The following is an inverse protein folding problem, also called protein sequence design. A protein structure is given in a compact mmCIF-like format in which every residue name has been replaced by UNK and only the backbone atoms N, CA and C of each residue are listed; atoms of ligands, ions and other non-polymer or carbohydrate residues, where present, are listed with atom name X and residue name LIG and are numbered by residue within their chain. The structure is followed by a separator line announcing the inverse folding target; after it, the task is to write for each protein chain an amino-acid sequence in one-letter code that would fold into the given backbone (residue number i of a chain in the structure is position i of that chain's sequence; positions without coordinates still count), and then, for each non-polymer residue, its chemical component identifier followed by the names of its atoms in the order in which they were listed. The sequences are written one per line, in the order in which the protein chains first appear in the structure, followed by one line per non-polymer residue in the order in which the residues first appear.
data_IF_674829844971
#
_entry.id   IF_674829844971
#
_cell.length_a   1.000
_cell.length_b   1.000
_cell.length_c   1.000
_cell.angle_alpha   90.00
_cell.angle_beta   90.00
_cell.angle_gamma   90.00
#
_symmetry.space_group_name_H-M   'P 1'
#
loop_
_entity.id
_entity.type
_entity.pdbx_description
1 polymer ?
2 non-polymer ?
3 water ?
#
# COMPACT_ATOMS: atom_id res chain seq x y z
N UNK A 22 -4.01 -12.65 -26.33
CA UNK A 22 -2.70 -12.68 -27.06
C UNK A 22 -1.56 -12.14 -26.17
N UNK A 23 -0.36 -12.77 -26.23
CA UNK A 23 0.74 -12.44 -25.30
C UNK A 23 1.79 -11.42 -25.83
N UNK A 24 2.46 -10.72 -24.91
CA UNK A 24 3.41 -9.67 -25.24
C UNK A 24 4.88 -10.14 -25.19
N UNK A 25 5.75 -9.43 -25.89
CA UNK A 25 7.18 -9.75 -25.87
C UNK A 25 7.79 -9.56 -24.46
N UNK A 26 8.44 -10.61 -23.98
CA UNK A 26 9.04 -10.67 -22.63
C UNK A 26 10.56 -10.52 -22.65
N UNK A 27 11.16 -10.61 -23.85
CA UNK A 27 12.61 -10.51 -23.99
C UNK A 27 13.35 -11.77 -23.58
N UNK A 28 14.55 -11.98 -24.11
CA UNK A 28 15.34 -13.18 -23.79
C UNK A 28 15.99 -13.11 -22.40
N UNK A 29 15.45 -13.90 -21.47
CA UNK A 29 15.96 -13.99 -20.09
C UNK A 29 17.44 -14.41 -19.96
N UNK A 30 17.97 -15.18 -20.93
CA UNK A 30 19.38 -15.58 -20.93
C UNK A 30 20.24 -14.76 -21.90
N UNK A 31 20.05 -13.45 -21.96
CA UNK A 31 20.85 -12.63 -22.87
C UNK A 31 22.13 -12.09 -22.19
N UNK A 32 23.19 -11.90 -22.98
CA UNK A 32 24.38 -11.19 -22.52
C UNK A 32 24.08 -9.70 -22.62
N UNK A 33 24.12 -9.00 -21.49
CA UNK A 33 23.74 -7.58 -21.41
C UNK A 33 24.96 -6.65 -21.22
N UNK A 34 25.34 -5.96 -22.29
CA UNK A 34 26.45 -4.98 -22.28
C UNK A 34 26.07 -3.66 -21.57
N UNK A 35 27.08 -2.89 -21.15
CA UNK A 35 26.89 -1.51 -20.64
C UNK A 35 26.15 -0.62 -21.65
N UNK A 36 26.52 -0.76 -22.93
CA UNK A 36 25.85 -0.10 -24.05
C UNK A 36 24.34 -0.36 -24.03
N UNK A 37 23.95 -1.63 -23.95
CA UNK A 37 22.55 -2.02 -23.90
C UNK A 37 21.81 -1.49 -22.65
N UNK A 38 22.48 -1.47 -21.50
CA UNK A 38 21.90 -0.94 -20.26
C UNK A 38 21.53 0.54 -20.41
N UNK A 39 22.45 1.29 -21.04
CA UNK A 39 22.28 2.70 -21.36
C UNK A 39 21.12 2.99 -22.34
N UNK A 40 21.08 2.27 -23.47
CA UNK A 40 20.00 2.43 -24.43
C UNK A 40 18.67 2.07 -23.80
N UNK A 41 18.67 1.09 -22.90
CA UNK A 41 17.46 0.72 -22.17
C UNK A 41 16.93 1.87 -21.31
N UNK A 42 17.83 2.61 -20.67
CA UNK A 42 17.45 3.75 -19.83
C UNK A 42 16.92 4.92 -20.70
N UNK A 43 17.52 5.10 -21.88
CA UNK A 43 17.00 5.98 -22.91
C UNK A 43 15.54 5.65 -23.32
N UNK A 44 15.24 4.39 -23.60
CA UNK A 44 13.89 3.98 -23.99
C UNK A 44 12.92 4.10 -22.82
N UNK A 45 13.44 3.90 -21.62
CA UNK A 45 12.67 4.07 -20.39
C UNK A 45 12.27 5.54 -20.15
N UNK A 46 13.22 6.44 -20.34
CA UNK A 46 12.95 7.86 -20.26
C UNK A 46 11.86 8.30 -21.22
N UNK A 47 11.91 7.79 -22.45
CA UNK A 47 10.89 8.10 -23.46
C UNK A 47 9.52 7.47 -23.12
N UNK A 48 9.51 6.23 -22.65
CA UNK A 48 8.30 5.57 -22.20
C UNK A 48 7.65 6.37 -21.09
N UNK A 49 8.45 6.81 -20.13
CA UNK A 49 7.97 7.67 -19.04
C UNK A 49 7.38 9.00 -19.54
N UNK A 50 8.07 9.64 -20.49
CA UNK A 50 7.53 10.84 -21.13
C UNK A 50 6.19 10.63 -21.86
N UNK A 51 6.03 9.47 -22.49
CA UNK A 51 4.78 9.16 -23.18
C UNK A 51 3.68 8.89 -22.16
N UNK A 52 3.99 8.06 -21.17
CA UNK A 52 3.06 7.73 -20.08
C UNK A 52 2.46 8.99 -19.45
N UNK A 53 3.33 9.90 -19.03
CA UNK A 53 2.93 11.17 -18.43
C UNK A 53 2.13 12.05 -19.38
N UNK A 54 2.17 11.73 -20.67
CA UNK A 54 1.38 12.43 -21.68
C UNK A 54 0.06 11.71 -21.96
N UNK A 55 -0.17 10.60 -21.29
CA UNK A 55 -1.35 9.76 -21.59
C UNK A 55 -1.33 9.04 -22.93
N UNK A 56 -0.17 8.99 -23.60
CA UNK A 56 0.01 8.19 -24.81
C UNK A 56 0.43 6.80 -24.38
N UNK A 57 -0.57 5.99 -24.04
CA UNK A 57 -0.39 4.75 -23.31
C UNK A 57 0.10 3.58 -24.15
N UNK A 58 -0.47 3.39 -25.34
CA UNK A 58 0.06 2.42 -26.30
C UNK A 58 1.54 2.72 -26.59
N UNK A 59 1.84 3.99 -26.83
CA UNK A 59 3.21 4.42 -27.10
C UNK A 59 4.12 4.01 -25.93
N UNK A 60 3.65 4.26 -24.72
CA UNK A 60 4.41 3.87 -23.52
C UNK A 60 4.68 2.35 -23.46
N UNK A 61 3.69 1.54 -23.83
CA UNK A 61 3.90 0.11 -23.89
C UNK A 61 4.97 -0.30 -24.88
N UNK A 62 4.91 0.27 -26.09
CA UNK A 62 5.90 0.00 -27.13
C UNK A 62 7.31 0.32 -26.65
N UNK A 63 7.44 1.49 -26.04
CA UNK A 63 8.73 1.95 -25.58
C UNK A 63 9.25 1.15 -24.36
N UNK A 64 8.37 0.72 -23.46
CA UNK A 64 8.81 -0.18 -22.39
C UNK A 64 9.19 -1.54 -22.96
N UNK A 65 8.48 -1.96 -24.00
CA UNK A 65 8.83 -3.22 -24.68
C UNK A 65 10.22 -3.15 -25.31
N UNK A 66 10.56 -2.02 -25.94
CA UNK A 66 11.90 -1.84 -26.46
C UNK A 66 12.90 -1.93 -25.32
N UNK A 67 12.62 -1.22 -24.23
CA UNK A 67 13.48 -1.24 -23.04
C UNK A 67 13.73 -2.67 -22.55
N UNK A 68 12.65 -3.45 -22.46
CA UNK A 68 12.74 -4.83 -21.98
C UNK A 68 13.58 -5.74 -22.88
N UNK A 69 13.51 -5.57 -24.20
CA UNK A 69 14.31 -6.39 -25.09
C UNK A 69 15.80 -6.13 -24.90
N UNK A 70 16.14 -4.91 -24.49
CA UNK A 70 17.53 -4.48 -24.29
C UNK A 70 18.10 -4.76 -22.89
N UNK A 71 17.23 -4.81 -21.88
CA UNK A 71 17.65 -5.17 -20.53
C UNK A 71 16.58 -6.02 -19.85
N UNK A 72 16.48 -7.30 -20.26
CA UNK A 72 15.37 -8.14 -19.82
C UNK A 72 15.51 -8.64 -18.39
N UNK A 73 16.55 -8.22 -17.68
CA UNK A 73 16.71 -8.58 -16.26
C UNK A 73 16.55 -7.41 -15.27
N UNK A 74 15.97 -6.30 -15.73
CA UNK A 74 15.69 -5.15 -14.87
C UNK A 74 14.22 -5.12 -14.41
N UNK A 75 13.96 -5.45 -13.14
CA UNK A 75 12.59 -5.67 -12.64
C UNK A 75 11.67 -4.45 -12.80
N UNK A 76 12.24 -3.25 -12.62
CA UNK A 76 11.47 -1.99 -12.69
C UNK A 76 10.80 -1.80 -14.06
N UNK A 77 11.45 -2.27 -15.13
CA UNK A 77 10.90 -2.18 -16.48
C UNK A 77 9.61 -2.98 -16.66
N UNK A 78 9.55 -4.16 -16.06
CA UNK A 78 8.34 -4.97 -16.12
C UNK A 78 7.24 -4.38 -15.25
N UNK A 79 7.61 -3.86 -14.09
CA UNK A 79 6.66 -3.22 -13.18
C UNK A 79 6.03 -1.99 -13.86
N UNK A 80 6.85 -1.11 -14.44
CA UNK A 80 6.31 0.07 -15.13
C UNK A 80 5.40 -0.34 -16.27
N UNK A 81 5.77 -1.37 -17.04
CA UNK A 81 4.92 -1.79 -18.15
C UNK A 81 3.60 -2.37 -17.62
N UNK A 82 3.66 -3.09 -16.49
CA UNK A 82 2.46 -3.63 -15.85
C UNK A 82 1.51 -2.49 -15.52
N UNK A 83 2.04 -1.42 -14.93
CA UNK A 83 1.23 -0.28 -14.54
C UNK A 83 0.50 0.28 -15.75
N UNK A 84 1.20 0.36 -16.88
CA UNK A 84 0.52 0.83 -18.09
C UNK A 84 -0.58 -0.16 -18.53
N UNK A 85 -0.26 -1.46 -18.59
CA UNK A 85 -1.26 -2.48 -18.90
C UNK A 85 -2.53 -2.37 -18.02
N UNK A 86 -2.37 -2.07 -16.72
CA UNK A 86 -3.50 -1.83 -15.79
C UNK A 86 -4.33 -0.60 -16.22
N UNK A 87 -3.67 0.52 -16.50
CA UNK A 87 -4.39 1.71 -17.00
C UNK A 87 -5.14 1.43 -18.29
N UNK A 88 -4.63 0.51 -19.10
CA UNK A 88 -5.33 0.10 -20.31
C UNK A 88 -6.36 -0.97 -20.02
N UNK A 89 -6.41 -1.41 -18.77
CA UNK A 89 -7.33 -2.49 -18.37
C UNK A 89 -7.04 -3.76 -19.16
N UNK A 90 -5.77 -4.15 -19.14
CA UNK A 90 -5.36 -5.44 -19.66
C UNK A 90 -4.73 -6.15 -18.48
N UNK A 91 -5.58 -6.57 -17.52
CA UNK A 91 -5.09 -7.10 -16.24
C UNK A 91 -4.24 -8.39 -16.34
N UNK A 92 -4.60 -9.32 -17.22
CA UNK A 92 -3.75 -10.50 -17.43
C UNK A 92 -2.35 -10.18 -17.91
N UNK A 93 -2.26 -9.25 -18.86
CA UNK A 93 -0.99 -8.77 -19.35
C UNK A 93 -0.18 -8.18 -18.19
N UNK A 94 -0.83 -7.39 -17.34
CA UNK A 94 -0.20 -6.83 -16.14
C UNK A 94 0.33 -7.91 -15.23
N UNK A 95 -0.48 -8.95 -15.04
CA UNK A 95 -0.10 -10.02 -14.12
C UNK A 95 1.13 -10.80 -14.63
N UNK A 96 1.21 -11.04 -15.94
CA UNK A 96 2.40 -11.64 -16.55
C UNK A 96 3.66 -10.81 -16.28
N UNK A 97 3.55 -9.49 -16.47
CA UNK A 97 4.70 -8.61 -16.22
C UNK A 97 5.12 -8.58 -14.77
N UNK A 98 4.15 -8.51 -13.86
CA UNK A 98 4.42 -8.54 -12.42
C UNK A 98 5.07 -9.83 -11.96
N UNK A 99 4.62 -10.99 -12.46
CA UNK A 99 5.25 -12.27 -12.09
C UNK A 99 6.72 -12.26 -12.48
N UNK A 100 7.00 -11.76 -13.66
CA UNK A 100 8.38 -11.75 -14.10
C UNK A 100 9.24 -10.81 -13.25
N UNK A 101 8.70 -9.65 -12.88
CA UNK A 101 9.42 -8.69 -12.04
C UNK A 101 9.67 -9.23 -10.63
N UNK A 102 8.68 -9.96 -10.11
CA UNK A 102 8.82 -10.59 -8.81
C UNK A 102 9.84 -11.70 -8.83
N UNK A 103 9.93 -12.39 -9.94
CA UNK A 103 10.88 -13.46 -10.07
C UNK A 103 12.30 -12.93 -10.13
N UNK A 104 12.50 -11.74 -10.72
CA UNK A 104 13.81 -11.07 -10.68
C UNK A 104 14.09 -10.47 -9.29
N UNK A 105 13.08 -9.76 -8.76
CA UNK A 105 13.21 -9.07 -7.49
C UNK A 105 12.03 -9.32 -6.58
N UNK A 106 12.10 -10.38 -5.75
CA UNK A 106 10.95 -10.71 -4.91
C UNK A 106 10.65 -9.68 -3.83
N UNK A 107 11.61 -8.83 -3.49
CA UNK A 107 11.47 -7.97 -2.32
C UNK A 107 11.11 -6.51 -2.59
N UNK A 108 10.80 -6.16 -3.84
CA UNK A 108 10.45 -4.77 -4.12
C UNK A 108 8.93 -4.59 -4.25
N UNK A 109 8.46 -3.39 -3.88
CA UNK A 109 7.03 -3.15 -3.70
C UNK A 109 6.17 -2.98 -4.96
N UNK A 110 6.70 -2.28 -5.96
CA UNK A 110 6.00 -1.96 -7.20
C UNK A 110 5.26 -3.14 -7.84
N UNK A 111 5.95 -4.29 -8.09
CA UNK A 111 5.13 -5.26 -8.82
C UNK A 111 3.96 -5.83 -8.01
N UNK A 112 4.04 -5.81 -6.67
CA UNK A 112 2.91 -6.31 -5.88
C UNK A 112 1.71 -5.38 -5.98
N UNK A 113 1.99 -4.08 -5.95
CA UNK A 113 0.98 -3.05 -6.12
C UNK A 113 0.20 -3.22 -7.44
N UNK A 114 0.91 -3.32 -8.56
CA UNK A 114 0.23 -3.41 -9.84
C UNK A 114 -0.45 -4.75 -10.03
N UNK A 115 0.14 -5.78 -9.46
CA UNK A 115 -0.49 -7.09 -9.48
C UNK A 115 -1.77 -7.10 -8.62
N UNK A 116 -1.71 -6.51 -7.44
CA UNK A 116 -2.91 -6.30 -6.65
C UNK A 116 -4.00 -5.53 -7.39
N UNK A 117 -3.64 -4.46 -8.10
CA UNK A 117 -4.62 -3.66 -8.80
C UNK A 117 -5.21 -4.46 -9.94
N UNK A 118 -4.39 -5.25 -10.62
CA UNK A 118 -4.87 -6.02 -11.76
C UNK A 118 -5.84 -7.11 -11.29
N UNK A 119 -5.49 -7.78 -10.21
CA UNK A 119 -6.41 -8.72 -9.55
C UNK A 119 -7.77 -8.10 -9.19
N UNK A 120 -7.79 -6.83 -8.79
CA UNK A 120 -9.06 -6.12 -8.54
C UNK A 120 -9.92 -6.00 -9.78
N UNK A 121 -9.33 -5.51 -10.88
CA UNK A 121 -10.08 -5.45 -12.14
C UNK A 121 -10.77 -6.77 -12.45
N UNK A 122 -10.09 -7.87 -12.15
CA UNK A 122 -10.58 -9.21 -12.41
C UNK A 122 -11.55 -9.71 -11.34
N UNK A 123 -11.64 -8.99 -10.23
CA UNK A 123 -12.52 -9.43 -9.14
C UNK A 123 -11.89 -10.55 -8.32
N UNK A 124 -10.57 -10.72 -8.40
CA UNK A 124 -9.88 -11.71 -7.57
C UNK A 124 -9.56 -11.10 -6.20
N UNK A 125 -10.58 -10.95 -5.36
CA UNK A 125 -10.49 -10.08 -4.20
C UNK A 125 -9.44 -10.57 -3.21
N UNK A 126 -9.40 -11.87 -2.95
CA UNK A 126 -8.46 -12.36 -1.97
C UNK A 126 -7.02 -12.13 -2.44
N UNK A 127 -6.74 -12.41 -3.71
CA UNK A 127 -5.41 -12.23 -4.30
C UNK A 127 -4.98 -10.78 -4.26
N UNK A 128 -5.91 -9.89 -4.57
CA UNK A 128 -5.62 -8.47 -4.56
C UNK A 128 -5.21 -7.97 -3.17
N UNK A 129 -5.86 -8.50 -2.13
CA UNK A 129 -5.61 -8.05 -0.77
C UNK A 129 -4.26 -8.62 -0.30
N UNK A 130 -4.01 -9.87 -0.67
CA UNK A 130 -2.70 -10.48 -0.45
C UNK A 130 -1.62 -9.53 -1.00
N UNK A 131 -1.66 -9.24 -2.29
CA UNK A 131 -0.61 -8.48 -2.94
C UNK A 131 -0.49 -7.05 -2.41
N UNK A 132 -1.63 -6.41 -2.19
CA UNK A 132 -1.64 -5.01 -1.75
C UNK A 132 -1.11 -4.91 -0.32
N UNK A 133 -1.45 -5.89 0.51
CA UNK A 133 -0.87 -5.97 1.88
C UNK A 133 0.67 -6.03 1.86
N UNK A 134 1.20 -6.82 0.93
CA UNK A 134 2.65 -6.98 0.72
C UNK A 134 3.26 -5.68 0.25
N UNK A 135 2.61 -5.04 -0.72
CA UNK A 135 3.10 -3.79 -1.29
C UNK A 135 3.29 -2.76 -0.21
N UNK A 136 2.28 -2.59 0.65
CA UNK A 136 2.35 -1.64 1.78
C UNK A 136 3.53 -1.89 2.72
N UNK A 137 3.82 -3.15 3.02
CA UNK A 137 4.93 -3.50 3.91
C UNK A 137 6.29 -3.35 3.22
N UNK A 138 6.37 -3.69 1.94
CA UNK A 138 7.65 -3.66 1.24
C UNK A 138 8.13 -2.26 0.93
N UNK A 139 7.18 -1.33 0.94
CA UNK A 139 7.43 0.01 0.44
C UNK A 139 8.15 0.93 1.45
N UNK A 140 9.48 1.04 1.31
CA UNK A 140 10.33 1.99 2.09
C UNK A 140 11.80 1.94 1.59
N UNK B 23 -18.08 -1.23 21.86
CA UNK B 23 -18.12 -0.88 23.27
C UNK B 23 -16.76 -0.56 23.96
N UNK B 24 -15.72 -0.21 23.17
CA UNK B 24 -14.47 0.40 23.71
C UNK B 24 -14.60 1.94 23.87
N UNK B 25 -13.75 2.56 24.68
CA UNK B 25 -13.84 4.02 24.91
C UNK B 25 -13.34 4.85 23.71
N UNK B 26 -14.22 5.67 23.16
CA UNK B 26 -13.85 6.54 22.02
C UNK B 26 -13.45 7.97 22.45
N UNK B 27 -13.56 8.28 23.74
CA UNK B 27 -13.33 9.63 24.24
C UNK B 27 -14.50 10.55 23.90
N UNK B 28 -14.60 11.68 24.57
CA UNK B 28 -15.71 12.63 24.38
C UNK B 28 -15.37 13.67 23.27
N UNK B 29 -15.92 13.41 22.08
CA UNK B 29 -15.69 14.22 20.88
C UNK B 29 -16.03 15.73 21.05
N UNK B 30 -17.02 16.02 21.89
CA UNK B 30 -17.45 17.38 22.25
C UNK B 30 -16.76 17.96 23.48
N UNK B 31 -15.69 17.33 23.95
CA UNK B 31 -15.00 17.79 25.18
C UNK B 31 -13.92 18.84 24.87
N UNK B 32 -13.74 19.81 25.76
CA UNK B 32 -12.69 20.81 25.53
C UNK B 32 -11.33 20.19 25.77
N UNK B 33 -10.37 20.57 24.93
CA UNK B 33 -9.06 19.97 24.91
C UNK B 33 -8.04 21.07 25.10
N UNK B 34 -7.37 21.03 26.25
CA UNK B 34 -6.42 22.08 26.64
C UNK B 34 -5.01 21.75 26.19
N UNK B 35 -4.14 22.74 26.35
CA UNK B 35 -2.76 22.54 26.05
C UNK B 35 -2.12 21.46 26.92
N UNK B 36 -2.38 21.51 28.23
CA UNK B 36 -1.90 20.49 29.15
C UNK B 36 -2.31 19.09 28.72
N UNK B 37 -3.54 18.96 28.21
CA UNK B 37 -4.05 17.67 27.76
C UNK B 37 -3.34 17.22 26.50
N UNK B 38 -3.06 18.18 25.60
CA UNK B 38 -2.33 17.89 24.36
C UNK B 38 -0.94 17.32 24.68
N UNK B 39 -0.22 17.94 25.63
CA UNK B 39 1.13 17.51 26.01
C UNK B 39 1.10 16.12 26.61
N UNK B 40 0.09 15.83 27.42
CA UNK B 40 0.05 14.54 28.07
C UNK B 40 -0.37 13.41 27.11
N UNK B 41 -1.33 13.71 26.23
CA UNK B 41 -1.68 12.78 25.17
C UNK B 41 -0.45 12.36 24.37
N UNK B 42 0.45 13.29 24.08
CA UNK B 42 1.67 12.98 23.35
C UNK B 42 2.60 12.08 24.16
N UNK B 43 2.74 12.36 25.45
CA UNK B 43 3.54 11.49 26.31
C UNK B 43 2.96 10.07 26.35
N UNK B 44 1.64 9.96 26.53
CA UNK B 44 0.97 8.65 26.51
C UNK B 44 1.09 7.92 25.17
N UNK B 45 1.01 8.64 24.06
CA UNK B 45 1.28 8.07 22.75
C UNK B 45 2.68 7.43 22.70
N UNK B 46 3.67 8.19 23.15
CA UNK B 46 5.06 7.74 23.23
C UNK B 46 5.17 6.46 24.04
N UNK B 47 4.55 6.45 25.21
CA UNK B 47 4.56 5.25 26.06
C UNK B 47 3.80 4.06 25.44
N UNK B 48 2.74 4.35 24.68
CA UNK B 48 2.00 3.32 23.95
C UNK B 48 2.82 2.71 22.81
N UNK B 49 3.57 3.56 22.10
CA UNK B 49 4.40 3.10 20.99
C UNK B 49 5.49 2.13 21.52
N UNK B 50 6.08 2.46 22.67
CA UNK B 50 7.01 1.58 23.36
C UNK B 50 6.40 0.22 23.73
N UNK B 51 5.26 0.25 24.44
CA UNK B 51 4.58 -0.96 24.87
C UNK B 51 4.37 -1.88 23.68
N UNK B 52 3.92 -1.28 22.58
CA UNK B 52 3.72 -1.96 21.31
C UNK B 52 4.99 -2.63 20.84
N UNK B 53 6.08 -1.88 20.82
CA UNK B 53 7.33 -2.42 20.28
C UNK B 53 7.88 -3.54 21.14
N UNK B 54 7.70 -3.46 22.45
CA UNK B 54 8.06 -4.55 23.38
C UNK B 54 7.08 -5.74 23.31
N UNK B 55 6.06 -5.67 22.45
CA UNK B 55 5.12 -6.76 22.32
C UNK B 55 3.91 -6.68 23.24
N UNK B 56 3.90 -5.74 24.17
CA UNK B 56 2.81 -5.62 25.15
C UNK B 56 1.55 -4.92 24.58
N UNK B 57 0.75 -5.67 23.83
CA UNK B 57 -0.40 -5.10 23.11
C UNK B 57 -1.50 -4.56 24.00
N UNK B 58 -1.91 -5.33 25.00
CA UNK B 58 -2.99 -4.91 25.90
C UNK B 58 -2.58 -3.64 26.66
N UNK B 59 -1.29 -3.54 27.02
CA UNK B 59 -0.74 -2.30 27.60
C UNK B 59 -0.74 -1.13 26.59
N UNK B 60 -0.48 -1.42 25.33
CA UNK B 60 -0.52 -0.38 24.31
C UNK B 60 -1.94 0.17 24.12
N UNK B 61 -2.92 -0.74 23.99
CA UNK B 61 -4.36 -0.39 24.03
C UNK B 61 -4.69 0.58 25.17
N UNK B 62 -4.32 0.21 26.40
CA UNK B 62 -4.63 1.02 27.57
C UNK B 62 -4.02 2.43 27.46
N UNK B 63 -2.79 2.53 26.96
CA UNK B 63 -2.12 3.84 26.89
C UNK B 63 -2.63 4.72 25.72
N UNK B 64 -2.98 4.07 24.61
CA UNK B 64 -3.64 4.76 23.51
C UNK B 64 -5.03 5.25 23.94
N UNK B 65 -5.71 4.45 24.74
CA UNK B 65 -7.01 4.84 25.25
C UNK B 65 -6.87 6.05 26.14
N UNK B 66 -5.87 6.05 27.04
CA UNK B 66 -5.55 7.21 27.86
C UNK B 66 -5.26 8.48 27.06
N UNK B 67 -4.50 8.33 25.98
CA UNK B 67 -4.23 9.44 25.07
C UNK B 67 -5.49 9.92 24.34
N UNK B 68 -6.35 9.00 23.94
CA UNK B 68 -7.60 9.34 23.25
C UNK B 68 -8.56 10.11 24.16
N UNK B 69 -8.61 9.73 25.44
CA UNK B 69 -9.46 10.42 26.40
C UNK B 69 -8.95 11.84 26.61
N UNK B 70 -7.64 12.05 26.44
CA UNK B 70 -7.03 13.37 26.63
C UNK B 70 -7.19 14.28 25.41
N UNK B 71 -6.95 13.74 24.21
CA UNK B 71 -7.17 14.46 22.95
C UNK B 71 -7.91 13.60 21.91
N UNK B 72 -9.24 13.52 22.03
CA UNK B 72 -10.07 12.74 21.09
C UNK B 72 -10.17 13.31 19.67
N UNK B 73 -9.53 14.45 19.40
CA UNK B 73 -9.52 15.00 18.06
C UNK B 73 -8.15 14.85 17.37
N UNK B 74 -7.32 13.92 17.83
CA UNK B 74 -6.04 13.64 17.18
C UNK B 74 -6.08 12.29 16.42
N UNK B 75 -6.08 12.36 15.09
CA UNK B 75 -6.40 11.20 14.22
C UNK B 75 -5.45 10.01 14.36
N UNK B 76 -4.16 10.27 14.49
CA UNK B 76 -3.19 9.18 14.49
C UNK B 76 -3.31 8.27 15.71
N UNK B 77 -3.78 8.82 16.83
CA UNK B 77 -4.08 8.01 18.02
C UNK B 77 -5.03 6.89 17.67
N UNK B 78 -6.08 7.20 16.91
CA UNK B 78 -7.05 6.18 16.49
C UNK B 78 -6.45 5.22 15.49
N UNK B 79 -5.64 5.73 14.55
CA UNK B 79 -4.95 4.87 13.57
C UNK B 79 -4.02 3.87 14.28
N UNK B 80 -3.22 4.37 15.23
CA UNK B 80 -2.32 3.51 15.99
C UNK B 80 -3.09 2.50 16.85
N UNK B 81 -4.13 2.95 17.56
CA UNK B 81 -4.90 1.99 18.37
C UNK B 81 -5.49 0.90 17.49
N UNK B 82 -6.00 1.29 16.32
CA UNK B 82 -6.51 0.30 15.36
C UNK B 82 -5.44 -0.76 14.98
N UNK B 83 -4.18 -0.34 14.78
CA UNK B 83 -3.15 -1.32 14.42
C UNK B 83 -3.01 -2.34 15.50
N UNK B 84 -3.14 -1.91 16.75
CA UNK B 84 -3.02 -2.84 17.87
C UNK B 84 -4.19 -3.79 17.87
N UNK B 85 -5.40 -3.28 17.71
CA UNK B 85 -6.58 -4.16 17.67
C UNK B 85 -6.49 -5.26 16.63
N UNK B 86 -5.91 -4.95 15.47
CA UNK B 86 -5.68 -5.95 14.43
C UNK B 86 -4.77 -7.07 14.96
N UNK B 87 -3.68 -6.68 15.61
CA UNK B 87 -2.77 -7.67 16.17
C UNK B 87 -3.41 -8.52 17.25
N UNK B 88 -4.39 -7.95 17.92
CA UNK B 88 -5.13 -8.67 18.94
C UNK B 88 -6.28 -9.50 18.34
N UNK B 89 -6.36 -9.54 17.01
CA UNK B 89 -7.46 -10.19 16.29
C UNK B 89 -8.81 -9.64 16.74
N UNK B 90 -8.89 -8.32 16.80
CA UNK B 90 -10.13 -7.64 17.15
C UNK B 90 -10.55 -6.69 16.03
N UNK B 91 -11.00 -7.27 14.90
CA UNK B 91 -11.25 -6.51 13.68
C UNK B 91 -12.36 -5.46 13.80
N UNK B 92 -13.46 -5.76 14.49
CA UNK B 92 -14.53 -4.80 14.61
C UNK B 92 -14.09 -3.58 15.41
N UNK B 93 -13.38 -3.78 16.51
CA UNK B 93 -12.79 -2.68 17.28
C UNK B 93 -11.83 -1.86 16.42
N UNK B 94 -11.02 -2.52 15.58
CA UNK B 94 -10.13 -1.83 14.68
C UNK B 94 -10.90 -0.97 13.70
N UNK B 95 -12.06 -1.46 13.26
CA UNK B 95 -12.79 -0.77 12.21
C UNK B 95 -13.38 0.52 12.78
N UNK B 96 -13.90 0.46 14.00
CA UNK B 96 -14.36 1.64 14.76
C UNK B 96 -13.30 2.73 14.82
N UNK B 97 -12.09 2.35 15.22
CA UNK B 97 -10.95 3.28 15.30
C UNK B 97 -10.52 3.89 13.95
N UNK B 98 -10.39 3.05 12.92
CA UNK B 98 -10.12 3.53 11.56
C UNK B 98 -11.16 4.54 11.09
N UNK B 99 -12.43 4.25 11.36
CA UNK B 99 -13.49 5.16 10.96
C UNK B 99 -13.52 6.48 11.73
N UNK B 100 -13.04 6.47 12.97
CA UNK B 100 -12.90 7.71 13.71
C UNK B 100 -11.70 8.47 13.14
N UNK B 101 -10.58 7.77 12.90
CA UNK B 101 -9.41 8.37 12.27
C UNK B 101 -9.72 9.06 10.94
N UNK B 102 -10.57 8.43 10.13
CA UNK B 102 -10.93 8.91 8.82
C UNK B 102 -11.86 10.12 8.89
N UNK B 103 -12.79 10.19 9.86
CA UNK B 103 -13.65 11.37 10.01
C UNK B 103 -12.79 12.61 10.26
N UNK B 104 -11.76 12.44 11.08
CA UNK B 104 -10.93 13.55 11.52
C UNK B 104 -9.95 13.97 10.42
N UNK B 105 -9.31 12.98 9.79
CA UNK B 105 -8.39 13.25 8.71
C UNK B 105 -8.53 12.23 7.58
N UNK B 106 -9.37 12.56 6.57
CA UNK B 106 -9.63 11.65 5.46
C UNK B 106 -8.44 11.44 4.50
N UNK B 107 -7.45 12.34 4.55
CA UNK B 107 -6.32 12.32 3.62
C UNK B 107 -5.21 11.34 4.00
N UNK B 108 -5.31 10.77 5.19
CA UNK B 108 -4.27 9.91 5.71
C UNK B 108 -4.42 8.49 5.23
N UNK B 109 -3.30 7.85 4.90
CA UNK B 109 -3.27 6.45 4.38
C UNK B 109 -3.33 5.38 5.47
N UNK B 110 -2.72 5.65 6.61
CA UNK B 110 -2.68 4.69 7.71
C UNK B 110 -4.02 4.05 8.00
N UNK B 111 -5.08 4.86 8.27
CA UNK B 111 -6.28 4.19 8.74
C UNK B 111 -6.89 3.26 7.68
N UNK B 112 -6.64 3.52 6.41
CA UNK B 112 -7.16 2.66 5.36
C UNK B 112 -6.43 1.35 5.28
N UNK B 113 -5.12 1.39 5.52
CA UNK B 113 -4.29 0.19 5.49
C UNK B 113 -4.72 -0.76 6.60
N UNK B 114 -4.95 -0.22 7.80
CA UNK B 114 -5.35 -1.04 8.93
C UNK B 114 -6.77 -1.51 8.77
N UNK B 115 -7.61 -0.72 8.13
CA UNK B 115 -8.99 -1.14 7.99
C UNK B 115 -9.08 -2.28 6.97
N UNK B 116 -8.33 -2.18 5.88
CA UNK B 116 -8.17 -3.31 4.97
C UNK B 116 -7.70 -4.56 5.68
N UNK B 117 -6.71 -4.41 6.55
CA UNK B 117 -6.16 -5.57 7.27
C UNK B 117 -7.20 -6.16 8.22
N UNK B 118 -7.96 -5.30 8.87
CA UNK B 118 -9.13 -5.72 9.64
C UNK B 118 -10.14 -6.50 8.79
N UNK B 119 -10.44 -6.00 7.60
CA UNK B 119 -11.30 -6.72 6.69
C UNK B 119 -10.75 -8.12 6.30
N UNK B 120 -9.44 -8.23 6.17
CA UNK B 120 -8.82 -9.53 5.88
C UNK B 120 -9.17 -10.57 6.94
N UNK B 121 -8.98 -10.21 8.21
CA UNK B 121 -9.26 -11.09 9.34
C UNK B 121 -10.71 -11.58 9.37
N UNK B 122 -11.63 -10.75 8.86
CA UNK B 122 -13.04 -11.09 8.79
C UNK B 122 -13.39 -11.89 7.52
N UNK B 123 -12.43 -12.05 6.61
CA UNK B 123 -12.68 -12.73 5.35
C UNK B 123 -13.42 -11.84 4.37
N UNK B 124 -13.47 -10.52 4.63
CA UNK B 124 -14.22 -9.59 3.81
C UNK B 124 -13.31 -9.08 2.67
N UNK B 125 -13.17 -9.84 1.60
CA UNK B 125 -12.05 -9.64 0.69
C UNK B 125 -12.20 -8.42 -0.23
N UNK B 126 -13.40 -8.15 -0.70
CA UNK B 126 -13.62 -7.02 -1.57
C UNK B 126 -13.32 -5.70 -0.85
N UNK B 127 -13.79 -5.55 0.39
CA UNK B 127 -13.53 -4.36 1.19
C UNK B 127 -12.05 -4.19 1.50
N UNK B 128 -11.38 -5.30 1.81
CA UNK B 128 -9.96 -5.27 2.10
C UNK B 128 -9.21 -4.77 0.88
N UNK B 129 -9.48 -5.38 -0.28
CA UNK B 129 -8.80 -4.99 -1.51
C UNK B 129 -9.00 -3.50 -1.78
N UNK B 130 -10.23 -3.02 -1.53
CA UNK B 130 -10.54 -1.63 -1.74
C UNK B 130 -9.73 -0.73 -0.81
N UNK B 131 -9.75 -1.01 0.48
CA UNK B 131 -9.07 -0.16 1.45
C UNK B 131 -7.55 -0.18 1.23
N UNK B 132 -6.97 -1.35 0.92
CA UNK B 132 -5.53 -1.39 0.63
C UNK B 132 -5.15 -0.69 -0.66
N UNK B 133 -6.04 -0.66 -1.65
CA UNK B 133 -5.73 0.04 -2.91
C UNK B 133 -5.70 1.55 -2.64
N UNK B 134 -6.66 1.98 -1.83
CA UNK B 134 -6.75 3.34 -1.34
C UNK B 134 -5.52 3.72 -0.48
N UNK B 135 -5.09 2.85 0.42
CA UNK B 135 -3.84 3.04 1.17
C UNK B 135 -2.59 3.26 0.27
N UNK B 136 -2.47 2.46 -0.78
CA UNK B 136 -1.34 2.59 -1.72
C UNK B 136 -1.40 3.84 -2.58
N UNK B 137 -2.61 4.32 -2.86
CA UNK B 137 -2.77 5.52 -3.66
C UNK B 137 -2.42 6.78 -2.85
N UNK B 138 -2.77 6.80 -1.56
CA UNK B 138 -2.55 7.95 -0.66
C UNK B 138 -1.13 8.09 -0.09
N UNK B 139 -0.33 7.02 -0.17
CA UNK B 139 1.05 7.00 0.36
C UNK B 139 1.99 7.58 -0.70
N UNK B 140 1.79 7.13 -1.94
CA UNK B 140 2.32 7.77 -3.15
C UNK B 140 1.97 9.28 -3.16
N UNK B 141 0.69 9.58 -2.97
CA UNK B 141 0.09 10.92 -3.10
C UNK B 141 -0.30 11.47 -1.72
X LIG C 1 -7.20 -10.55 -21.11
X LIG C 1 -7.08 -10.79 -22.50
X LIG C 1 -6.85 -9.10 -20.70
X LIG C 1 -6.29 -9.04 -19.39
X LIG C 1 -5.79 -8.57 -21.66
X LIG C 1 -4.54 -8.79 -21.02
X LIG D 1 -15.75 -8.72 17.54
X LIG D 1 -16.17 -8.78 18.88
X LIG D 1 -14.22 -8.65 17.49
X LIG D 1 -13.78 -8.39 16.17
X LIG D 1 -13.70 -7.53 18.39
X LIG D 1 -13.49 -6.35 17.65
#
# INVERSE_FOLDING_TARGET
GARGGSDLEIDNEGVIEADTDAPQEMGDENAEITEAMMDEANEKKGAAIDALNDGELQKAIDLFTDAIKLNPRLAILYAKRASVFVKLQKPNAAIRDCDRAIEINPDSAQPYKWRGKAHRLLGHWEEAARDLALACKLDYDEDASAMLREVQPRAQKIAEHRRKYERKREEREIK
GARGGSDLEIDNEGVIEADTDAPQEMGDENAEITEAMMDEANEKKGAAIDALNDGELQKAIDLFTDAIKLNPRLAILYAKRASVFVKLQKPNAAIRDCDRAIEINPDSAQPYKWRGKAHRLLGHWEEAARDLALACKLDYDEDASAMLREVQPRAQKIAEHRRKYERKREEREIK
GOL C1 O1 C2 O2 C3 O3
GOL C1 O1 C2 O2 C3 O3
#
